data_IF_958023077568
#
_entry.id   IF_958023077568
#
_cell.length_a   1.000
_cell.length_b   1.000
_cell.length_c   1.000
_cell.angle_alpha   90.00
_cell.angle_beta   90.00
_cell.angle_gamma   90.00
#
_symmetry.space_group_name_H-M   'P 1'
#
loop_
_entity.id
_entity.type
_entity.pdbx_description
1 polymer ?
#
# COMPACT_ATOMS: atom_id res chain seq x y z
N UNK A 1 -7.34 -14.77 19.33
CA UNK A 1 -7.36 -15.80 18.00
C UNK A 1 -7.90 -14.71 16.77
N UNK A 2 -9.10 -14.52 16.66
CA UNK A 2 -10.20 -14.15 15.50
C UNK A 2 -9.75 -12.87 15.72
N UNK A 3 -9.35 -11.72 17.13
CA UNK A 3 -8.88 -10.36 17.33
C UNK A 3 -7.90 -9.69 16.51
N UNK A 4 -6.95 -10.43 16.38
CA UNK A 4 -5.81 -10.38 15.94
C UNK A 4 -5.68 -10.29 14.61
N UNK A 5 -6.22 -11.02 14.10
CA UNK A 5 -6.75 -11.39 11.85
C UNK A 5 -7.13 -9.89 11.96
N UNK A 6 -8.27 -9.53 12.79
CA UNK A 6 -9.18 -8.28 12.14
C UNK A 6 -8.51 -6.95 12.77
N UNK A 7 -7.41 -6.72 13.48
CA UNK A 7 -6.70 -5.95 13.76
C UNK A 7 -5.75 -5.68 12.29
N UNK A 8 -5.45 -6.70 12.35
CA UNK A 8 -4.27 -6.70 10.85
C UNK A 8 -5.06 -6.07 9.91
N UNK A 9 -6.52 -6.50 9.69
CA UNK A 9 -7.15 -6.54 8.60
C UNK A 9 -7.23 -5.13 8.26
N UNK A 10 -7.67 -4.22 9.55
CA UNK A 10 -7.73 -3.08 9.74
C UNK A 10 -6.73 -1.99 9.48
N UNK A 11 -5.21 -2.41 9.99
CA UNK A 11 -4.08 -1.53 9.57
C UNK A 11 -3.69 -2.46 8.15
N UNK A 12 -4.13 -2.95 7.63
CA UNK A 12 -3.34 -2.98 6.02
C UNK A 12 -4.63 -2.38 4.81
N UNK A 13 -5.86 -1.94 5.57
CA UNK A 13 -6.62 -1.10 5.03
C UNK A 13 -5.76 0.37 4.92
N UNK A 14 -4.64 1.16 5.84
CA UNK A 14 -4.46 2.23 5.94
C UNK A 14 -3.38 2.15 4.76
N UNK A 15 -3.45 1.25 4.20
CA UNK A 15 -1.99 1.19 3.15
C UNK A 15 -2.64 1.82 1.88
N UNK A 16 -1.82 3.35 1.04
CA UNK A 16 -2.73 3.80 0.37
C UNK A 16 -2.50 3.22 -0.87
N UNK A 17 -1.42 2.33 -1.17
CA UNK A 17 -1.07 1.97 -2.12
C UNK A 17 -1.41 1.48 -3.68
N UNK A 18 -3.37 1.22 -3.19
CA UNK A 18 -4.62 0.67 -4.50
C UNK A 18 -4.94 2.08 -5.34
N UNK A 19 -4.65 2.87 -4.39
CA UNK A 19 -5.53 4.28 -5.06
C UNK A 19 -4.02 5.09 -5.51
N UNK A 20 -2.87 4.76 -5.67
CA UNK A 20 -1.42 5.91 -5.57
C UNK A 20 -1.61 5.70 -7.69
N UNK A 21 -1.28 7.04 -7.69
CA UNK A 21 -0.98 7.28 -9.20
C UNK A 21 0.60 6.24 -9.68
N UNK A 22 1.17 5.92 -9.18
CA UNK A 22 2.42 5.04 -9.40
C UNK A 22 2.06 3.23 -8.75
N UNK A 23 1.14 3.39 -8.68
CA UNK A 23 0.73 1.70 -8.47
C UNK A 23 0.32 0.96 -9.60
N UNK A 24 1.09 0.01 -10.00
CA UNK A 24 1.39 -0.65 -11.40
C UNK A 24 0.17 -2.03 -10.90
N UNK A 25 0.10 -2.52 -9.85
CA UNK A 25 -0.44 -3.81 -9.71
C UNK A 25 0.22 -4.90 -10.12
N UNK A 26 2.04 -4.76 -11.16
CA UNK A 26 2.57 -5.84 -10.76
C UNK A 26 3.40 -6.45 -9.69
N UNK A 27 3.38 -8.29 -9.78
CA UNK A 27 3.82 -8.60 -8.99
C UNK A 27 5.22 -8.29 -8.65
N UNK A 28 6.14 -8.75 -10.03
CA UNK A 28 7.40 -8.17 -10.19
C UNK A 28 7.89 -6.72 -9.78
N UNK A 29 7.06 -5.54 -10.25
CA UNK A 29 7.14 -4.22 -9.87
C UNK A 29 5.99 -3.32 -9.62
N UNK A 30 5.71 -3.60 -7.82
CA UNK A 30 4.84 -3.16 -7.57
C UNK A 30 4.79 -1.42 -7.29
N UNK A 31 5.69 -0.83 -7.13
CA UNK A 31 5.77 0.27 -7.46
C UNK A 31 7.20 0.76 -7.80
N UNK A 32 7.53 1.61 -8.85
CA UNK A 32 8.67 1.83 -9.32
C UNK A 32 9.12 3.47 -8.53
N UNK A 33 8.49 3.75 -7.62
CA UNK A 33 9.79 5.00 -6.44
C UNK A 33 9.69 3.99 -5.15
N UNK A 34 8.95 3.16 -5.20
CA UNK A 34 9.62 2.10 -3.69
C UNK A 34 8.97 1.07 -4.14
N UNK A 35 9.59 0.12 -4.88
CA UNK A 35 9.74 -1.43 -5.11
C UNK A 35 9.55 -2.03 -3.72
N UNK A 36 10.14 -1.75 -3.07
CA UNK A 36 10.10 -3.15 -1.95
C UNK A 36 9.18 -2.59 -0.71
N UNK A 37 8.67 -1.23 -0.57
CA UNK A 37 7.71 -0.66 0.56
C UNK A 37 6.32 -0.90 0.38
N UNK A 38 6.27 -0.95 -0.93
CA UNK A 38 4.48 -0.96 -1.74
C UNK A 38 3.84 -2.06 -1.20
N UNK A 39 2.55 -1.86 -0.96
CA UNK A 39 1.60 -2.96 -0.24
C UNK A 39 1.99 -3.60 1.20
N UNK A 40 2.98 -3.25 2.02
CA UNK A 40 3.58 -3.06 3.07
C UNK A 40 2.91 -2.49 4.50
N UNK A 41 2.71 -2.78 5.57
CA UNK A 41 2.85 -1.67 6.70
C UNK A 41 3.60 -0.57 6.56
N UNK A 42 4.89 -0.57 6.08
CA UNK A 42 5.51 0.52 5.85
C UNK A 42 5.39 1.61 4.82
N UNK A 43 4.14 1.04 3.76
CA UNK A 43 3.64 2.40 3.09
C UNK A 43 1.97 2.90 3.65
N UNK A 44 2.03 3.06 5.21
CA UNK A 44 1.14 3.68 5.52
C UNK A 44 1.12 5.05 5.37
N UNK A 45 2.59 5.26 6.03
CA UNK A 45 2.93 7.02 5.16
C UNK A 45 3.56 6.94 4.32
N UNK A 46 2.99 6.58 3.17
CA UNK A 46 3.94 6.80 2.28
C UNK A 46 4.48 8.28 1.89
N UNK A 47 5.21 9.16 1.69
CA UNK A 47 5.67 10.36 1.21
C UNK A 47 5.37 10.55 -0.44
N UNK A 48 5.20 9.98 -1.05
CA UNK A 48 5.44 9.79 -2.25
C UNK A 48 3.97 9.53 -2.42
N UNK A 49 3.15 9.06 -1.82
CA UNK A 49 1.32 8.91 -2.26
C UNK A 49 0.95 10.12 -2.90
N UNK A 50 0.48 9.54 -4.56
CA UNK A 50 -0.34 10.61 -5.10
C UNK A 50 -1.74 9.99 -5.65
N UNK A 51 -2.34 10.98 -5.27
CA UNK A 51 -3.73 10.30 -5.71
C UNK A 51 -3.96 10.01 -7.93
N UNK A 52 -3.95 8.92 -8.26
CA UNK A 52 -4.39 9.02 -9.83
C UNK A 52 -5.66 10.11 -9.81
N UNK A 53 -5.23 11.29 -10.61
CA UNK A 53 -6.13 12.24 -11.23
C UNK A 53 -6.47 11.65 -12.69
N UNK A 54 -8.05 11.35 -12.50
CA UNK A 54 -8.52 10.78 -13.84
C UNK A 54 -8.74 12.12 -14.87
#
# INVERSE_FOLDING_TARGET
MIVDVIKQAKKMHNIPCSDCQYFTNDYRLKCPVNPFKATTEAAIDCRDYHIGKN
#
